data_IF_610828569472
#
_entry.id   IF_610828569472
#
_cell.length_a   1.000
_cell.length_b   1.000
_cell.length_c   1.000
_cell.angle_alpha   90.00
_cell.angle_beta   90.00
_cell.angle_gamma   90.00
#
_symmetry.space_group_name_H-M   'P 1'
#
loop_
_entity.id
_entity.type
_entity.pdbx_description
1 polymer ?
#
# COMPACT_ATOMS: atom_id res chain seq x y z
N UNK A 1 -2.49 14.06 -44.83
CA UNK A 1 -2.23 14.85 -43.62
C UNK A 1 -1.55 13.41 -42.14
N UNK A 2 -0.48 13.18 -42.18
CA UNK A 2 0.06 11.91 -41.34
C UNK A 2 0.58 13.23 -39.73
N UNK A 3 -0.57 12.13 -38.78
CA UNK A 3 -0.25 13.07 -37.45
C UNK A 3 0.81 11.68 -36.82
N UNK A 4 2.09 12.64 -36.82
CA UNK A 4 3.43 12.10 -36.15
C UNK A 4 3.06 11.12 -34.41
N UNK A 5 3.27 10.21 -34.62
CA UNK A 5 4.10 9.87 -33.74
C UNK A 5 5.37 9.52 -33.47
N UNK A 6 5.88 10.14 -32.44
CA UNK A 6 6.88 10.04 -31.79
C UNK A 6 7.10 10.49 -29.91
N UNK A 7 8.01 10.15 -29.22
CA UNK A 7 9.70 9.37 -28.97
C UNK A 7 9.23 8.61 -27.98
N UNK A 8 8.21 7.95 -27.95
CA UNK A 8 8.47 7.00 -25.96
C UNK A 8 9.48 5.54 -26.07
N UNK A 9 10.18 5.10 -27.47
CA UNK A 9 11.00 4.55 -27.88
C UNK A 9 12.51 5.25 -27.77
N UNK A 10 12.95 6.14 -27.65
CA UNK A 10 13.91 6.90 -27.46
C UNK A 10 14.23 7.22 -26.29
N UNK A 11 12.89 7.92 -25.63
CA UNK A 11 13.39 8.00 -24.20
C UNK A 11 13.78 6.89 -23.14
N UNK A 12 13.07 5.74 -23.69
CA UNK A 12 13.35 4.33 -23.15
C UNK A 12 15.09 4.11 -23.41
N UNK A 13 15.25 3.95 -24.71
CA UNK A 13 16.49 3.51 -24.99
C UNK A 13 17.67 4.74 -24.13
N UNK A 14 17.19 5.94 -24.22
CA UNK A 14 17.85 7.00 -23.66
C UNK A 14 18.82 6.70 -22.03
N UNK A 15 17.74 5.96 -21.46
CA UNK A 15 17.09 5.50 -19.92
C UNK A 15 18.16 4.25 -19.71
N UNK A 16 17.93 3.42 -20.75
CA UNK A 16 18.92 1.74 -20.61
C UNK A 16 20.22 2.16 -21.10
N UNK A 17 20.58 3.04 -21.90
CA UNK A 17 21.87 3.51 -21.59
C UNK A 17 22.79 4.36 -20.90
N UNK A 18 22.01 5.40 -20.11
CA UNK A 18 22.40 5.72 -18.56
C UNK A 18 22.22 4.63 -17.66
N UNK A 19 21.91 3.88 -17.46
CA UNK A 19 21.48 3.16 -16.42
C UNK A 19 22.65 1.93 -16.33
N UNK A 20 22.96 1.44 -17.93
CA UNK A 20 23.71 0.66 -18.22
C UNK A 20 25.60 1.65 -17.80
N UNK A 21 25.40 2.94 -17.95
CA UNK A 21 26.61 3.80 -17.86
C UNK A 21 26.86 3.78 -16.47
N UNK A 22 25.66 4.38 -15.80
CA UNK A 22 25.67 4.15 -14.06
C UNK A 22 25.81 2.99 -13.04
N UNK A 23 26.13 1.46 -13.96
CA UNK A 23 25.93 0.28 -13.63
C UNK A 23 24.87 -0.35 -13.12
N UNK A 24 23.69 0.41 -12.75
CA UNK A 24 22.22 0.00 -12.36
C UNK A 24 21.34 -0.92 -13.73
N UNK A 25 22.12 -1.28 -14.24
CA UNK A 25 21.35 -2.24 -15.29
C UNK A 25 22.89 -3.41 -15.46
N UNK A 26 22.98 -4.51 -15.99
CA UNK A 26 23.92 -5.39 -16.65
C UNK A 26 23.24 -6.01 -17.86
N UNK A 27 23.65 -6.89 -18.65
CA UNK A 27 23.38 -7.44 -19.96
C UNK A 27 23.26 -8.73 -19.31
N UNK A 28 22.34 -9.55 -19.20
CA UNK A 28 22.68 -10.92 -18.53
C UNK A 28 22.36 -12.16 -19.42
N UNK A 29 22.24 -11.64 -21.00
CA UNK A 29 22.06 -12.63 -21.98
C UNK A 29 21.73 -11.41 -23.64
N UNK A 30 22.13 -11.99 -24.63
CA UNK A 30 22.39 -11.70 -25.53
C UNK A 30 21.78 -12.62 -27.20
N UNK A 31 20.83 -12.52 -27.48
CA UNK A 31 20.19 -13.61 -28.48
C UNK A 31 21.08 -13.03 -29.89
N UNK A 32 20.81 -13.75 -30.38
CA UNK A 32 20.86 -13.49 -32.25
C UNK A 32 19.77 -13.66 -32.50
N UNK A 33 18.80 -12.50 -33.40
CA UNK A 33 17.73 -13.16 -34.67
C UNK A 33 18.21 -12.08 -35.94
N UNK A 34 17.67 -12.57 -37.18
CA UNK A 34 17.43 -11.41 -38.16
C UNK A 34 17.29 -10.45 -37.53
N UNK A 35 18.36 -9.74 -38.33
CA UNK A 35 18.61 -7.74 -37.60
C UNK A 35 19.14 -7.88 -36.67
N UNK A 36 18.48 -7.09 -35.88
CA UNK A 36 19.57 -6.67 -34.67
C UNK A 36 19.28 -7.30 -33.38
N UNK A 37 20.38 -8.27 -32.64
CA UNK A 37 20.42 -8.68 -31.57
C UNK A 37 19.62 -8.16 -30.19
N UNK A 38 19.23 -8.93 -29.74
CA UNK A 38 18.41 -8.95 -28.09
C UNK A 38 19.32 -9.10 -27.27
N UNK A 39 18.94 -7.69 -26.72
CA UNK A 39 19.59 -8.05 -25.38
C UNK A 39 18.92 -7.78 -24.09
N UNK A 40 19.29 -8.78 -23.24
CA UNK A 40 18.35 -8.92 -21.46
C UNK A 40 18.65 -8.26 -20.49
N UNK A 41 18.17 -7.27 -20.02
CA UNK A 41 18.60 -6.52 -18.87
C UNK A 41 18.25 -6.73 -17.83
N UNK A 42 19.08 -6.69 -16.56
CA UNK A 42 18.91 -7.09 -15.03
C UNK A 42 19.02 -5.68 -14.06
N UNK A 43 18.84 -5.68 -13.12
CA UNK A 43 19.29 -4.89 -12.35
C UNK A 43 20.64 -5.16 -11.75
N UNK A 44 21.66 -4.88 -11.67
CA UNK A 44 23.12 -5.34 -10.84
C UNK A 44 22.77 -5.32 -9.32
N UNK A 45 22.03 -5.19 -8.48
CA UNK A 45 21.62 -5.12 -6.91
C UNK A 45 19.80 -5.64 -7.02
N UNK A 46 19.67 -6.78 -6.39
CA UNK A 46 18.19 -6.62 -5.80
C UNK A 46 17.84 -5.29 -4.77
N UNK A 47 18.67 -4.23 -4.52
CA UNK A 47 17.97 -3.27 -3.48
C UNK A 47 19.06 -2.13 -3.82
N UNK A 48 18.43 -0.73 -4.44
CA UNK A 48 19.06 0.40 -3.78
C UNK A 48 19.14 1.18 -2.77
N UNK A 49 19.89 2.16 -1.95
CA UNK A 49 19.72 3.03 -1.36
C UNK A 49 19.92 4.30 -2.09
N UNK A 50 18.52 5.32 -2.52
CA UNK A 50 18.98 6.43 -2.46
C UNK A 50 18.27 7.51 -1.64
N UNK A 51 19.89 8.52 -1.39
CA UNK A 51 19.72 9.04 -0.15
C UNK A 51 18.85 10.83 -0.86
N UNK A 52 18.05 10.60 0.34
CA UNK A 52 17.43 11.67 -0.09
C UNK A 52 17.79 12.72 -0.67
N UNK A 53 19.32 13.57 -0.69
CA UNK A 53 19.64 14.57 -1.39
C UNK A 53 20.06 14.33 -3.10
N UNK A 54 19.50 13.07 -3.45
CA UNK A 54 19.57 12.59 -4.79
C UNK A 54 18.34 12.13 -5.24
N UNK A 55 17.50 13.20 -4.49
CA UNK A 55 16.10 12.89 -5.33
C UNK A 55 15.61 14.36 -5.79
N UNK A 56 14.32 14.27 -6.69
CA UNK A 56 13.82 15.60 -7.02
C UNK A 56 12.88 15.96 -5.75
N UNK A 57 12.59 15.12 -4.64
CA UNK A 57 11.37 15.87 -3.69
C UNK A 57 12.12 16.74 -3.03
N UNK A 58 11.32 17.88 -2.46
CA UNK A 58 11.60 19.32 -2.05
C UNK A 58 11.95 19.13 -0.19
N UNK A 59 10.66 18.14 0.41
CA UNK A 59 11.05 17.10 1.24
C UNK A 59 10.73 16.07 1.37
N UNK A 60 11.38 15.99 2.99
CA UNK A 60 10.79 13.89 2.95
C UNK A 60 9.76 13.63 3.23
N UNK A 61 8.53 14.33 3.33
CA UNK A 61 7.17 14.20 3.26
C UNK A 61 7.16 13.59 1.83
N UNK A 62 6.78 14.93 0.72
CA UNK A 62 6.89 14.18 -0.58
C UNK A 62 7.61 13.35 -1.17
N UNK A 63 8.74 12.98 -0.62
CA UNK A 63 9.62 11.60 -1.02
C UNK A 63 8.66 10.42 -0.79
N UNK A 64 8.15 10.50 1.09
CA UNK A 64 7.55 9.78 1.14
C UNK A 64 6.19 9.57 0.78
N UNK A 65 5.55 10.64 0.23
CA UNK A 65 4.01 10.61 -0.29
C UNK A 65 4.07 9.55 -1.89
N UNK A 66 5.19 10.09 -2.54
CA UNK A 66 5.78 9.72 -3.83
C UNK A 66 6.08 8.37 -3.88
N UNK A 67 6.79 7.84 -2.47
CA UNK A 67 7.41 6.45 -2.59
C UNK A 67 6.10 5.67 -2.27
N UNK A 68 4.86 6.10 -1.67
CA UNK A 68 3.83 5.22 -1.29
C UNK A 68 2.50 5.37 -2.45
N UNK A 69 2.55 6.15 -3.70
CA UNK A 69 1.57 6.74 -4.29
C UNK A 69 1.42 5.11 -5.42
N UNK A 70 2.09 4.55 -5.63
CA UNK A 70 2.31 3.65 -6.78
C UNK A 70 1.66 2.31 -5.86
N UNK A 71 2.16 1.85 -4.90
CA UNK A 71 1.46 0.58 -3.87
C UNK A 71 -0.17 0.97 -3.29
N UNK A 72 -0.37 2.41 -2.66
CA UNK A 72 -1.12 2.97 -2.44
C UNK A 72 -2.47 2.97 -3.75
N UNK A 73 -1.92 3.31 -4.85
CA UNK A 73 -2.75 2.82 -6.38
C UNK A 73 -3.27 1.56 -6.45
N UNK A 74 -2.66 0.71 -6.38
CA UNK A 74 -2.85 -0.42 -6.47
C UNK A 74 -3.33 -1.72 -5.30
N UNK A 75 -2.78 -1.32 -3.99
CA UNK A 75 -3.72 -1.91 -3.06
C UNK A 75 -5.18 -1.05 -3.12
N UNK A 76 -5.59 0.50 -3.24
CA UNK A 76 -6.91 0.49 -2.89
C UNK A 76 -7.51 0.02 -4.66
N UNK A 77 -7.02 -0.40 -5.95
CA UNK A 77 -7.91 -0.57 -6.97
C UNK A 77 -7.75 -2.64 -6.62
N UNK A 78 -7.19 -3.42 -6.04
CA UNK A 78 -7.13 -4.02 -5.65
C UNK A 78 -8.83 -4.68 -4.19
N UNK A 79 -8.42 -3.71 -3.33
CA UNK A 79 -9.42 -3.60 -2.37
C UNK A 79 -10.64 -3.13 -2.88
N UNK A 80 -10.80 -2.23 -3.63
CA UNK A 80 -12.52 -1.87 -4.36
C UNK A 80 -12.69 -2.78 -5.44
N UNK A 81 -11.80 -3.99 -6.29
CA UNK A 81 -12.35 -4.98 -7.23
C UNK A 81 -12.99 -6.29 -5.95
N UNK A 82 -12.30 -6.64 -5.17
CA UNK A 82 -12.35 -7.77 -3.83
C UNK A 82 -13.51 -7.14 -3.19
N UNK A 83 -13.90 -5.81 -2.65
CA UNK A 83 -15.01 -5.47 -2.17
C UNK A 83 -15.92 -5.50 -2.64
N UNK A 84 -15.96 -5.19 -4.10
CA UNK A 84 -17.60 -5.17 -5.14
C UNK A 84 -17.90 -6.22 -5.50
N UNK A 85 -16.94 -7.29 -5.11
CA UNK A 85 -17.65 -9.06 -5.07
C UNK A 85 -18.21 -9.07 -4.26
N UNK A 86 -18.09 -8.34 -3.21
CA UNK A 86 -18.63 -9.18 -1.72
C UNK A 86 -20.18 -8.40 -1.35
N UNK A 87 -20.41 -7.28 -1.84
CA UNK A 87 -22.16 -7.20 -1.57
C UNK A 87 -22.90 -7.61 -2.61
N UNK A 88 -23.76 -8.16 -2.07
CA UNK A 88 -25.04 -8.72 -2.97
C UNK A 88 -25.74 -7.99 -3.86
N UNK A 89 -26.08 -6.39 -3.05
CA UNK A 89 -26.17 -5.16 -3.52
C UNK A 89 -25.37 -4.29 -3.26
N UNK A 90 -25.00 -3.37 -4.45
CA UNK A 90 -24.28 -2.18 -4.30
C UNK A 90 -25.05 -1.07 -3.42
N UNK A 91 -25.76 -0.97 -2.85
CA UNK A 91 -26.43 -0.48 -1.99
C UNK A 91 -25.97 -0.93 -0.88
N UNK A 92 -25.84 -1.94 -0.27
CA UNK A 92 -25.09 -2.91 1.49
C UNK A 92 -24.09 -2.34 0.99
N UNK A 93 -22.96 -1.66 0.23
CA UNK A 93 -21.90 -1.02 0.27
C UNK A 93 -21.79 0.63 0.54
N UNK A 94 -20.98 0.30 2.41
CA UNK A 94 -20.45 1.55 2.58
C UNK A 94 -19.86 1.94 3.62
N UNK A 95 -19.83 3.33 3.92
CA UNK A 95 -18.96 4.16 4.91
C UNK A 95 -19.51 4.11 6.02
N UNK A 96 -18.57 3.95 6.75
CA UNK A 96 -18.94 3.34 8.71
C UNK A 96 -17.87 4.24 9.14
N UNK A 97 -18.58 5.98 9.81
CA UNK A 97 -17.76 6.42 10.46
C UNK A 97 -18.40 6.36 12.12
N UNK A 98 -17.16 6.95 13.00
CA UNK A 98 -17.69 6.48 14.51
C UNK A 98 -16.30 7.38 14.51
N UNK A 99 -16.79 8.07 15.98
CA UNK A 99 -16.96 9.04 16.57
C UNK A 99 -17.12 9.57 17.72
N UNK A 100 -16.52 10.43 18.63
CA UNK A 100 -16.71 10.70 20.09
C UNK A 100 -16.97 12.27 19.85
N UNK A 101 -17.36 12.98 21.64
CA UNK A 101 -17.40 14.24 21.81
C UNK A 101 -15.76 14.87 21.11
N UNK A 102 -14.65 14.12 20.92
CA UNK A 102 -13.59 14.73 20.31
C UNK A 102 -13.30 14.49 19.03
N UNK A 103 -14.51 14.51 18.10
CA UNK A 103 -14.63 14.26 16.69
C UNK A 103 -14.41 12.75 16.28
N UNK A 104 -14.49 12.83 15.46
CA UNK A 104 -14.14 11.43 13.95
C UNK A 104 -12.81 10.72 14.29
N UNK A 105 -13.31 9.74 15.01
CA UNK A 105 -12.41 8.44 15.69
C UNK A 105 -11.41 7.66 14.85
N UNK A 106 -12.33 6.80 13.87
CA UNK A 106 -12.30 6.53 12.62
C UNK A 106 -13.43 6.07 11.72
N UNK A 107 -13.06 5.25 10.70
CA UNK A 107 -13.23 5.21 9.19
C UNK A 107 -13.57 3.57 8.78
N UNK A 108 -14.46 3.04 8.32
CA UNK A 108 -14.60 1.73 7.62
C UNK A 108 -15.03 1.75 6.39
N UNK A 109 -14.58 1.10 5.09
CA UNK A 109 -15.80 0.75 4.16
C UNK A 109 -16.18 -0.97 4.45
N UNK A 110 -16.88 -0.88 4.40
CA UNK A 110 -17.47 -2.29 4.18
C UNK A 110 -18.75 -2.78 3.21
N UNK A 111 -18.87 -4.14 2.87
CA UNK A 111 -19.50 -4.42 1.88
C UNK A 111 -21.10 -5.06 2.35
N UNK A 112 -21.36 -4.95 3.37
CA UNK A 112 -22.60 -4.88 3.98
C UNK A 112 -22.75 -3.94 5.36
N UNK A 113 -24.32 -3.99 5.65
CA UNK A 113 -24.69 -2.96 6.73
C UNK A 113 -24.58 -3.85 7.86
N UNK A 114 -23.68 -3.54 8.61
CA UNK A 114 -23.80 -4.12 10.01
C UNK A 114 -24.90 -3.71 10.54
N UNK A 115 -25.40 -5.06 11.74
CA UNK A 115 -26.52 -4.86 12.46
C UNK A 115 -26.85 -3.89 13.85
N UNK A 116 -25.09 -3.87 14.09
CA UNK A 116 -25.09 -3.18 15.40
C UNK A 116 -23.84 -2.25 15.13
N UNK A 117 -24.09 -0.53 14.51
CA UNK A 117 -22.72 0.29 14.59
C UNK A 117 -21.84 0.23 15.79
N UNK A 118 -21.37 -0.65 16.26
CA UNK A 118 -20.53 -0.77 17.43
C UNK A 118 -19.03 -1.34 17.18
N UNK A 119 -17.75 -0.67 17.82
CA UNK A 119 -16.92 -1.55 17.97
C UNK A 119 -17.18 -2.71 18.44
N UNK A 120 -16.48 -4.08 18.07
CA UNK A 120 -16.65 -5.43 18.62
C UNK A 120 -15.88 -5.83 19.91
N UNK A 121 -16.89 -5.99 21.01
CA UNK A 121 -16.46 -6.77 21.93
C UNK A 121 -15.35 -7.76 22.48
N UNK A 122 -14.94 -7.93 23.00
CA UNK A 122 -13.47 -8.91 23.09
C UNK A 122 -13.92 -10.42 23.08
N UNK A 123 -15.80 -10.85 23.27
CA UNK A 123 -16.01 -12.08 22.28
C UNK A 123 -16.55 -11.75 21.26
N UNK A 124 -16.62 -11.14 20.51
CA UNK A 124 -17.44 -10.90 19.04
C UNK A 124 -16.74 -10.03 18.10
N UNK A 125 -16.35 -10.66 17.27
CA UNK A 125 -15.71 -9.48 16.12
C UNK A 125 -16.30 -8.39 14.80
N UNK A 126 -17.11 -7.78 16.11
CA UNK A 126 -18.13 -6.45 15.71
C UNK A 126 -18.75 -6.67 14.55
N UNK A 127 -18.00 -5.21 14.00
CA UNK A 127 -18.42 -4.94 12.10
C UNK A 127 -17.67 -5.57 11.51
N UNK A 128 -16.24 -6.25 12.34
CA UNK A 128 -15.31 -6.93 11.08
C UNK A 128 -15.15 -8.04 11.13
N UNK A 129 -16.25 -8.86 12.58
CA UNK A 129 -16.69 -10.32 12.31
C UNK A 129 -17.17 -11.85 11.07
N UNK A 130 -17.74 -10.95 10.47
CA UNK A 130 -18.20 -11.75 8.82
C UNK A 130 -17.12 -11.84 7.89
N UNK A 131 -15.72 -10.40 8.36
CA UNK A 131 -15.00 -10.17 7.38
C UNK A 131 -13.84 -10.84 7.84
N UNK A 132 -13.75 -11.80 9.00
CA UNK A 132 -12.88 -12.34 9.89
C UNK A 132 -13.13 -13.87 9.65
N UNK A 133 -14.44 -14.55 9.10
CA UNK A 133 -14.81 -15.87 8.91
C UNK A 133 -13.79 -16.55 7.59
N UNK A 134 -13.22 -17.83 8.13
CA UNK A 134 -13.00 -18.83 6.91
C UNK A 134 -13.35 -18.78 5.40
N UNK A 135 -14.44 -18.74 5.57
CA UNK A 135 -15.12 -18.20 4.07
C UNK A 135 -14.58 -16.95 3.02
N UNK A 136 -14.62 -15.87 4.32
CA UNK A 136 -14.30 -14.33 3.81
C UNK A 136 -13.11 -14.27 2.74
N UNK A 137 -12.59 -13.45 1.67
CA UNK A 137 -11.48 -13.35 1.17
C UNK A 137 -11.05 -12.62 2.13
N UNK A 138 -9.60 -12.99 2.51
CA UNK A 138 -8.46 -12.40 3.39
C UNK A 138 -8.25 -10.98 2.79
N UNK A 139 -9.22 -9.99 2.95
CA UNK A 139 -9.10 -8.57 3.00
C UNK A 139 -9.10 -7.98 4.32
N UNK A 140 -8.21 -7.10 4.35
CA UNK A 140 -8.46 -6.02 5.64
C UNK A 140 -7.90 -4.44 4.97
N UNK A 141 -8.75 -3.65 5.90
CA UNK A 141 -8.75 -2.34 5.07
C UNK A 141 -8.65 -1.13 6.82
N UNK A 142 -7.93 -1.06 7.74
CA UNK A 142 -8.58 -0.43 8.77
C UNK A 142 -7.38 0.86 9.19
N UNK A 143 -8.05 2.38 9.12
CA UNK A 143 -7.26 2.80 9.80
C UNK A 143 -8.05 3.23 11.50
N UNK A 144 -7.04 2.92 11.90
CA UNK A 144 -7.64 3.32 13.54
C UNK A 144 -6.51 4.06 14.66
N UNK A 145 -7.41 4.82 15.14
CA UNK A 145 -6.77 5.69 16.32
C UNK A 145 -6.79 4.63 17.89
N UNK A 146 -5.30 5.03 18.27
CA UNK A 146 -5.36 3.97 20.02
C UNK A 146 -4.82 4.75 20.71
N UNK A 147 -5.50 5.20 21.91
CA UNK A 147 -4.92 5.35 22.95
C UNK A 147 -3.74 4.77 24.02
N UNK A 148 -2.55 4.71 23.56
CA UNK A 148 -1.27 4.02 24.26
C UNK A 148 -0.79 4.70 24.97
N UNK A 149 -0.01 3.83 25.94
CA UNK A 149 1.15 4.08 26.63
C UNK A 149 2.46 4.41 25.84
N UNK A 150 3.43 5.16 25.89
CA UNK A 150 4.77 4.72 25.06
C UNK A 150 5.23 3.43 24.92
N UNK A 151 5.21 2.67 26.66
CA UNK A 151 5.68 1.00 26.37
C UNK A 151 4.52 0.27 25.52
N UNK A 152 3.27 0.73 25.67
CA UNK A 152 2.55 -0.13 24.97
C UNK A 152 2.50 -0.24 23.34
N UNK A 153 2.61 1.45 23.08
CA UNK A 153 3.12 1.62 21.32
C UNK A 153 4.19 1.02 20.90
N UNK A 154 5.03 0.91 22.11
CA UNK A 154 6.57 0.17 21.50
C UNK A 154 6.15 -1.30 21.45
N UNK A 155 5.41 -1.98 22.45
CA UNK A 155 5.02 -3.44 21.98
C UNK A 155 4.32 -3.51 20.90
N UNK A 156 3.41 -3.05 20.92
CA UNK A 156 2.94 -3.11 19.94
C UNK A 156 3.55 -2.88 18.33
N UNK A 157 4.15 -2.03 18.20
CA UNK A 157 5.16 -2.06 17.06
C UNK A 157 6.15 -3.56 16.92
N UNK A 158 6.72 -3.89 18.01
CA UNK A 158 7.34 -5.24 18.14
C UNK A 158 6.37 -5.97 17.64
N UNK A 159 5.39 -6.27 18.13
CA UNK A 159 4.08 -7.79 17.47
C UNK A 159 3.78 -7.68 16.48
N UNK A 160 3.45 -6.89 15.67
CA UNK A 160 3.32 -6.50 14.42
C UNK A 160 4.43 -6.53 13.25
N UNK A 161 5.65 -6.07 13.90
CA UNK A 161 7.23 -6.87 13.01
C UNK A 161 6.70 -8.18 13.29
N UNK A 162 7.00 -8.67 14.44
CA UNK A 162 7.22 -9.96 14.62
C UNK A 162 6.25 -10.57 14.04
N UNK A 163 4.90 -10.45 13.59
CA UNK A 163 3.57 -10.68 12.82
C UNK A 163 3.96 -11.11 11.39
N UNK A 164 4.42 -10.04 10.95
CA UNK A 164 4.68 -9.48 9.42
C UNK A 164 5.98 -10.50 9.10
N UNK A 165 6.91 -10.36 10.03
CA UNK A 165 8.05 -11.32 9.63
C UNK A 165 7.50 -12.99 9.35
N UNK A 166 6.70 -13.46 10.56
CA UNK A 166 6.19 -15.08 10.47
C UNK A 166 5.56 -15.18 8.91
N UNK A 167 4.57 -14.53 8.78
CA UNK A 167 3.74 -14.59 7.45
C UNK A 167 4.87 -14.06 6.37
N UNK A 168 5.88 -13.18 6.27
CA UNK A 168 6.91 -13.37 4.83
C UNK A 168 8.11 -14.76 4.70
N UNK A 169 8.05 -15.67 6.05
CA UNK A 169 9.18 -16.24 6.16
C UNK A 169 7.60 -18.08 5.65
N UNK A 170 6.55 -18.07 5.73
CA UNK A 170 5.33 -18.67 5.09
C UNK A 170 5.37 -18.55 3.86
N UNK A 171 6.25 -19.64 2.92
CA UNK A 171 6.03 -19.55 1.34
C UNK A 171 5.42 -20.87 0.56
N UNK A 172 4.36 -20.41 0.29
CA UNK A 172 4.01 -21.38 -0.71
C UNK A 172 4.11 -21.34 -2.16
N UNK A 173 4.86 -22.33 -2.82
CA UNK A 173 5.22 -21.95 -4.60
C UNK A 173 4.02 -22.03 -5.16
N UNK A 174 2.22 -23.03 -4.82
CA UNK A 174 1.35 -22.83 -5.35
C UNK A 174 0.17 -21.92 -4.80
N UNK A 175 0.80 -20.94 -3.41
CA UNK A 175 -0.14 -19.52 -3.43
C UNK A 175 -0.03 -18.69 -3.99
N UNK A 176 -0.99 -17.74 -3.67
CA UNK A 176 -1.32 -16.93 -4.07
C UNK A 176 -0.46 -15.36 -3.85
N UNK A 177 -0.36 -14.42 -4.66
CA UNK A 177 0.50 -13.42 -3.95
C UNK A 177 -0.77 -12.34 -3.48
N UNK A 178 -0.23 -11.80 -2.34
CA UNK A 178 -0.73 -10.79 -1.10
C UNK A 178 -0.09 -9.48 -1.27
N UNK A 179 -0.77 -8.63 -1.38
CA UNK A 179 -0.26 -7.22 -0.68
C UNK A 179 -0.60 -6.79 0.60
N UNK A 180 -0.02 -6.74 1.49
CA UNK A 180 -0.33 -6.00 2.96
C UNK A 180 -0.03 -4.90 3.32
N UNK A 181 -0.48 -3.77 3.92
CA UNK A 181 0.22 -2.67 4.42
C UNK A 181 -0.12 -2.39 5.40
N UNK A 182 0.55 -2.29 6.73
CA UNK A 182 0.37 -2.09 8.15
C UNK A 182 0.98 -0.60 8.20
N UNK A 183 0.57 0.21 9.11
CA UNK A 183 1.01 1.69 9.47
C UNK A 183 0.21 2.23 10.93
N UNK A 184 1.68 2.01 11.84
CA UNK A 184 1.41 2.89 12.85
C UNK A 184 2.58 3.91 13.28
N UNK A 185 2.11 5.04 13.46
CA UNK A 185 2.85 6.47 13.67
C UNK A 185 2.58 7.35 14.95
N UNK A 186 3.16 7.50 15.61
CA UNK A 186 2.89 8.19 16.36
C UNK A 186 2.18 9.58 15.90
N UNK A 187 1.13 9.90 16.73
CA UNK A 187 0.05 11.28 16.28
C UNK A 187 0.50 12.06 16.70
N UNK A 188 0.85 13.29 15.58
CA UNK A 188 0.82 14.45 15.72
C UNK A 188 -0.74 15.14 15.94
N UNK A 189 -1.11 15.60 17.32
CA UNK A 189 -2.01 16.55 17.29
C UNK A 189 -1.47 18.15 16.86
N UNK A 190 -1.96 17.81 15.52
CA UNK A 190 -2.33 19.00 14.80
C UNK A 190 -3.24 20.03 15.84
N UNK A 191 -3.07 21.21 16.66
CA UNK A 191 -3.61 22.00 18.06
C UNK A 191 -4.76 22.71 16.57
N UNK A 192 -5.86 22.55 16.91
CA UNK A 192 -6.97 23.52 16.26
C UNK A 192 -6.84 24.90 15.96
N UNK A 193 -6.56 25.09 14.70
CA UNK A 193 -6.11 26.84 14.46
C UNK A 193 -7.38 27.44 15.44
N UNK A 194 -6.86 28.29 16.15
CA UNK A 194 -8.03 29.18 16.85
C UNK A 194 -8.58 30.75 15.78
N UNK A 195 -9.48 30.62 15.27
CA UNK A 195 -10.32 31.86 14.57
C UNK A 195 -10.03 32.94 15.77
N UNK A 196 -9.48 33.94 14.73
CA UNK A 196 -9.01 35.05 15.58
C UNK A 196 -10.55 35.78 15.57
N UNK A 197 -10.67 36.72 16.78
CA UNK A 197 -11.71 37.17 17.06
C UNK A 197 -12.14 38.51 16.92
#
# INVERSE_FOLDING_TARGET
MAGGSWPVEQAVLYRVRQFLRLGLLTVTRIEARAGRALKYYRASSRGYFVPFAATHADTVQALYEASLDHPRRSVLASLAQVWSGLADDARDYGLYTFGDERGLMSHALLPYRPAVPQRGGPAGGGMLGPLLADEAPAVWNNTATLSLSARDAKALQRDLYALHRRYQDCRDPAGESYLVRLTLTPAVVVAPRQRPS
#
